data_IF_351781901134
#
_entry.id   IF_351781901134
#
_cell.length_a   1.000
_cell.length_b   1.000
_cell.length_c   1.000
_cell.angle_alpha   90.00
_cell.angle_beta   90.00
_cell.angle_gamma   90.00
#
_symmetry.space_group_name_H-M   'P 1'
#
loop_
_entity.id
_entity.type
_entity.pdbx_description
1 polymer ?
#
# COMPACT_ATOMS: atom_id res chain seq x y z
N UNK A 1 6.74 4.81 -36.99
CA UNK A 1 6.61 5.51 -36.40
C UNK A 1 5.81 6.18 -34.79
N UNK A 2 4.63 6.61 -35.44
CA UNK A 2 3.44 7.42 -34.67
C UNK A 2 2.38 6.84 -33.81
N UNK A 3 2.67 5.23 -34.26
CA UNK A 3 1.39 4.70 -33.35
C UNK A 3 2.18 4.12 -31.96
N UNK A 4 3.35 4.08 -31.71
CA UNK A 4 3.83 3.83 -29.90
C UNK A 4 3.71 4.65 -29.33
N UNK A 5 3.56 5.99 -30.20
CA UNK A 5 3.47 7.49 -29.34
C UNK A 5 2.29 7.44 -28.71
N UNK A 6 1.16 7.36 -29.19
CA UNK A 6 0.01 7.08 -29.35
C UNK A 6 -0.73 6.00 -27.90
N UNK A 7 -0.18 4.88 -28.24
CA UNK A 7 -0.14 3.71 -26.89
C UNK A 7 0.42 3.99 -25.97
N UNK A 8 1.43 5.19 -25.99
CA UNK A 8 2.46 5.81 -24.50
C UNK A 8 1.37 7.08 -24.08
N UNK A 9 0.58 7.80 -24.81
CA UNK A 9 -0.24 8.56 -23.75
C UNK A 9 -1.89 8.05 -23.56
N UNK A 10 -1.76 6.80 -24.00
CA UNK A 10 -3.19 6.45 -23.76
C UNK A 10 -3.12 5.27 -22.45
N UNK A 11 -2.21 5.89 -21.85
CA UNK A 11 -2.10 5.37 -20.20
C UNK A 11 -1.49 4.45 -19.70
N UNK A 12 -0.43 3.68 -20.89
CA UNK A 12 0.43 2.60 -20.81
C UNK A 12 1.99 3.14 -20.03
N UNK A 13 1.99 4.20 -19.98
CA UNK A 13 3.38 4.72 -19.48
C UNK A 13 3.82 5.80 -18.15
N UNK A 14 2.39 5.55 -17.75
CA UNK A 14 2.40 6.86 -16.49
C UNK A 14 1.72 6.09 -15.36
N UNK A 15 2.40 5.98 -14.28
CA UNK A 15 2.02 5.58 -13.08
C UNK A 15 1.52 3.74 -13.38
N UNK A 16 1.81 3.01 -12.59
CA UNK A 16 1.77 1.64 -12.70
C UNK A 16 -0.16 1.34 -12.84
N UNK A 17 -0.59 1.10 -13.88
CA UNK A 17 -2.22 1.43 -14.45
C UNK A 17 -2.68 0.16 -12.90
N UNK A 18 -3.96 1.03 -12.80
CA UNK A 18 -5.35 0.37 -12.32
C UNK A 18 -4.62 -1.48 -12.30
N UNK A 19 -3.95 -2.37 -12.96
CA UNK A 19 -3.57 -3.53 -13.00
C UNK A 19 -2.71 -3.92 -12.30
N UNK A 20 -1.66 -3.15 -12.25
CA UNK A 20 -0.50 -3.65 -11.84
C UNK A 20 -0.47 -3.60 -9.92
N UNK A 21 -1.46 -3.59 -9.17
CA UNK A 21 -1.50 -3.77 -8.11
C UNK A 21 -2.43 -5.19 -7.49
N UNK A 22 -1.96 -5.90 -6.33
CA UNK A 22 -2.39 -7.14 -5.96
C UNK A 22 -3.27 -6.65 -4.57
N UNK A 23 -4.22 -7.28 -4.43
CA UNK A 23 -5.27 -7.01 -3.32
C UNK A 23 -5.25 -8.29 -2.03
N UNK A 24 -5.07 -7.49 -1.07
CA UNK A 24 -4.48 -8.79 0.21
C UNK A 24 -5.93 -8.67 1.20
N UNK A 25 -6.35 -9.35 1.39
CA UNK A 25 -7.67 -9.49 2.59
C UNK A 25 -7.16 -9.77 4.04
N UNK A 26 -7.35 -8.60 4.73
CA UNK A 26 -7.19 -9.04 6.56
C UNK A 26 -8.23 -8.66 7.08
N UNK A 27 -8.91 -9.91 7.02
CA UNK A 27 -10.33 -9.98 7.64
C UNK A 27 -10.97 -9.25 7.40
N UNK A 28 -11.64 -8.04 7.68
CA UNK A 28 -13.09 -7.69 7.01
C UNK A 28 -12.21 -6.34 6.55
N UNK A 29 -10.68 -6.07 6.37
CA UNK A 29 -9.95 -5.20 5.82
C UNK A 29 -9.32 -5.55 4.83
N UNK A 30 -9.29 -4.92 3.06
CA UNK A 30 -8.92 -5.08 2.23
C UNK A 30 -7.85 -4.57 1.63
N UNK A 31 -6.22 -4.74 1.46
CA UNK A 31 -4.92 -4.58 1.31
C UNK A 31 -4.75 -4.52 0.09
N UNK A 32 -4.50 -3.28 -0.79
CA UNK A 32 -4.50 -3.31 -2.21
C UNK A 32 -3.20 -2.22 -2.65
N UNK A 33 -1.83 -3.30 -3.09
CA UNK A 33 -0.42 -2.68 -2.55
C UNK A 33 -0.23 -3.25 -4.57
N UNK A 34 0.95 -2.34 -4.63
CA UNK A 34 1.62 -2.33 -5.93
C UNK A 34 2.35 -3.89 -6.38
N UNK A 35 2.17 -5.02 -7.38
CA UNK A 35 2.58 -5.94 -7.17
C UNK A 35 3.80 -5.98 -7.94
N UNK A 36 3.51 -4.88 -9.27
CA UNK A 36 5.03 -4.04 -9.92
C UNK A 36 5.11 -2.55 -9.58
N UNK A 37 5.80 -2.56 -9.53
CA UNK A 37 6.59 -0.79 -9.26
C UNK A 37 7.43 -0.55 -9.92
N UNK A 38 7.83 0.91 -10.36
CA UNK A 38 9.27 0.92 -11.04
C UNK A 38 10.04 2.41 -9.94
N UNK A 39 11.35 1.94 -10.14
CA UNK A 39 12.17 2.74 -9.47
C UNK A 39 11.84 3.31 -9.67
N UNK A 40 12.06 4.81 -8.80
CA UNK A 40 11.70 6.48 -7.97
C UNK A 40 10.28 6.56 -9.09
N UNK A 41 9.38 5.80 -9.17
CA UNK A 41 8.03 6.13 -9.34
C UNK A 41 7.18 6.40 -7.85
N UNK A 42 6.06 7.23 -8.06
CA UNK A 42 5.39 7.37 -7.21
C UNK A 42 4.15 5.98 -7.32
N UNK A 43 3.82 5.78 -6.01
CA UNK A 43 2.79 4.47 -6.21
C UNK A 43 1.89 4.38 -4.96
N UNK A 44 0.47 4.22 -4.89
CA UNK A 44 -0.35 4.43 -4.13
C UNK A 44 -0.78 3.00 -3.12
N UNK A 45 -0.81 2.43 -1.46
CA UNK A 45 -1.25 1.69 -1.32
C UNK A 45 -2.37 2.39 -1.05
N UNK A 46 -3.38 1.53 -0.65
CA UNK A 46 -5.18 1.64 -0.59
C UNK A 46 -5.57 0.73 0.47
N UNK A 47 -5.98 1.34 1.81
CA UNK A 47 -6.11 -0.30 2.89
C UNK A 47 -8.12 0.71 3.19
N UNK A 48 -8.74 -0.83 2.14
CA UNK A 48 -9.92 -0.12 2.67
C UNK A 48 -10.42 -0.90 4.07
N UNK A 49 -11.42 -0.43 4.97
CA UNK A 49 -11.70 -1.07 6.47
C UNK A 49 -12.66 -0.73 6.40
N UNK A 50 -13.91 -1.59 7.29
CA UNK A 50 -15.04 -1.44 7.54
C UNK A 50 -15.08 -1.58 9.02
N UNK A 51 -14.25 -0.58 9.79
CA UNK A 51 -14.02 -0.86 11.22
C UNK A 51 -15.03 -0.43 12.03
N UNK A 52 -16.04 -1.33 12.65
CA UNK A 52 -17.13 -0.62 13.94
C UNK A 52 -16.36 0.25 14.88
N UNK A 53 -15.30 0.00 15.17
CA UNK A 53 -14.59 0.70 16.09
C UNK A 53 -13.80 1.79 15.63
N UNK A 54 -13.86 2.93 16.64
CA UNK A 54 -13.10 4.11 16.76
C UNK A 54 -11.76 4.30 16.23
N UNK A 55 -10.92 3.32 16.83
CA UNK A 55 -9.45 3.38 16.41
C UNK A 55 -9.74 2.16 15.45
N UNK A 56 -8.67 1.95 14.32
CA UNK A 56 -8.21 1.07 13.61
C UNK A 56 -6.57 1.09 13.37
N UNK A 57 -5.88 0.44 13.39
CA UNK A 57 -4.68 -0.50 13.61
C UNK A 57 -4.17 -0.78 12.44
N UNK A 58 -2.85 -0.39 11.82
CA UNK A 58 -2.60 -0.68 10.61
C UNK A 58 -0.81 -1.35 11.17
N UNK A 59 -0.64 -2.41 10.96
CA UNK A 59 0.86 -2.91 11.18
C UNK A 59 1.33 -2.78 9.70
N UNK A 60 2.17 -2.11 9.05
CA UNK A 60 3.03 -2.20 8.05
C UNK A 60 4.44 -3.15 8.15
N UNK A 61 4.79 -4.27 7.78
CA UNK A 61 5.80 -4.97 8.20
C UNK A 61 6.91 -4.30 7.20
N UNK A 62 8.26 -4.40 8.46
CA UNK A 62 9.44 -3.64 8.50
C UNK A 62 10.16 -3.99 6.99
N UNK A 63 9.81 -5.31 6.05
CA UNK A 63 10.32 -5.35 4.61
C UNK A 63 9.50 -5.02 3.58
N UNK A 64 8.57 -4.29 4.01
CA UNK A 64 7.51 -3.04 3.81
C UNK A 64 8.85 -1.48 3.00
N UNK A 65 9.06 -1.26 4.58
CA UNK A 65 9.96 -0.05 4.68
C UNK A 65 11.41 -0.13 3.70
N UNK A 66 12.10 -1.74 3.86
CA UNK A 66 13.29 -1.39 2.67
C UNK A 66 12.75 -1.45 1.70
N UNK A 67 11.71 -1.26 1.14
CA UNK A 67 11.38 -1.10 -0.34
C UNK A 67 10.57 0.25 -0.51
N UNK A 68 9.64 0.71 0.10
CA UNK A 68 8.92 1.48 -0.10
C UNK A 68 8.95 2.76 0.90
N UNK A 69 9.64 3.90 0.43
CA UNK A 69 9.18 5.43 1.47
C UNK A 69 7.54 5.14 1.27
N UNK A 70 7.53 5.63 2.70
CA UNK A 70 6.11 6.42 2.49
C UNK A 70 6.26 7.67 2.64
N UNK A 71 5.85 8.41 1.73
CA UNK A 71 6.02 9.89 1.12
C UNK A 71 4.47 10.53 1.67
N UNK A 72 3.57 10.10 1.70
CA UNK A 72 1.83 10.43 2.43
C UNK A 72 0.93 9.83 2.98
N UNK A 73 0.21 10.29 3.92
CA UNK A 73 -0.14 9.29 4.46
C UNK A 73 -1.64 10.14 4.51
N UNK A 74 -2.97 9.76 3.95
CA UNK A 74 -4.61 10.11 4.17
C UNK A 74 -5.43 9.30 4.34
N UNK A 75 -6.51 8.91 5.58
CA UNK A 75 -6.29 10.21 6.55
C UNK A 75 -4.86 10.39 7.42
N UNK A 76 -4.70 11.06 7.99
CA UNK A 76 -3.28 11.44 8.71
C UNK A 76 -3.59 10.53 9.90
N UNK A 77 -2.95 9.61 10.36
CA UNK A 77 -2.66 8.77 11.67
C UNK A 77 -2.51 9.15 12.82
N UNK A 78 -3.46 8.71 13.60
CA UNK A 78 -3.31 9.60 14.69
C UNK A 78 -2.32 9.25 15.95
N UNK A 79 -1.39 8.32 15.63
CA UNK A 79 -0.22 7.80 16.58
C UNK A 79 0.32 6.64 15.12
N UNK A 80 1.56 6.90 15.14
CA UNK A 80 2.72 5.87 14.44
C UNK A 80 3.52 5.61 15.67
N UNK A 81 3.88 4.41 15.66
CA UNK A 81 5.00 3.35 16.48
C UNK A 81 5.95 2.54 15.54
N UNK A 82 7.14 3.18 15.54
CA UNK A 82 7.64 2.01 14.75
C UNK A 82 8.44 0.65 15.80
N UNK A 83 8.46 -0.55 15.28
CA UNK A 83 8.25 -1.65 16.47
C UNK A 83 9.08 -2.47 15.29
N UNK A 84 9.54 -3.98 16.10
CA UNK A 84 10.67 -4.74 15.71
C UNK A 84 9.96 -5.75 14.41
N UNK A 85 8.27 -5.72 14.44
CA UNK A 85 7.51 -6.32 13.75
C UNK A 85 7.27 -5.24 12.14
N UNK A 86 7.60 -4.18 12.26
CA UNK A 86 7.32 -2.81 11.22
C UNK A 86 6.69 -1.92 11.93
N UNK A 87 6.43 -0.77 11.02
CA UNK A 87 5.60 0.64 11.15
C UNK A 87 3.90 0.53 11.92
N UNK A 88 3.26 0.45 13.01
CA UNK A 88 2.12 0.39 13.61
C UNK A 88 1.97 1.93 13.48
N UNK A 89 0.70 2.17 12.68
CA UNK A 89 -0.33 3.25 12.58
C UNK A 89 -1.43 3.29 12.70
N UNK A 90 -2.26 4.25 13.80
CA UNK A 90 -3.03 4.08 14.96
C UNK A 90 -4.38 5.20 13.91
N UNK A 91 -5.42 5.11 13.62
CA UNK A 91 -6.45 5.60 12.52
C UNK A 91 -7.63 6.00 13.38
N UNK A 92 -8.23 7.21 13.76
CA UNK A 92 -9.27 7.23 14.50
C UNK A 92 -10.40 7.29 13.07
N UNK A 93 -11.06 6.44 12.90
CA UNK A 93 -12.11 6.58 12.08
C UNK A 93 -12.68 7.04 13.04
N UNK A 94 -14.43 6.91 12.07
CA UNK A 94 -15.63 7.85 12.93
C UNK A 94 -16.88 6.11 12.51
N UNK A 95 -17.09 5.38 13.45
CA UNK A 95 -18.09 3.93 13.35
C UNK A 95 -19.21 5.10 12.72
N UNK A 96 -19.75 4.05 11.96
CA UNK A 96 -20.63 4.13 11.42
C UNK A 96 -20.54 5.09 9.80
N UNK A 97 -19.61 5.40 9.73
CA UNK A 97 -19.46 6.02 8.36
C UNK A 97 -19.28 5.51 6.78
N UNK A 98 -19.10 4.31 7.31
CA UNK A 98 -19.23 3.17 5.51
C UNK A 98 -17.80 2.57 5.74
N UNK A 99 -17.64 2.25 4.67
CA UNK A 99 -16.43 1.97 4.26
C UNK A 99 -14.98 2.90 4.27
N UNK A 100 -14.23 2.86 5.25
CA UNK A 100 -12.94 4.15 5.02
C UNK A 100 -11.80 3.31 4.09
N UNK A 101 -11.47 4.49 3.64
CA UNK A 101 -9.98 4.34 2.54
C UNK A 101 -8.53 5.18 2.94
N UNK A 102 -8.13 4.54 3.03
CA UNK A 102 -6.82 4.76 4.12
C UNK A 102 -5.53 4.86 3.22
N UNK A 103 -5.20 5.97 2.01
CA UNK A 103 -4.01 6.20 0.89
C UNK A 103 -2.72 5.99 2.06
N UNK A 104 -1.96 5.46 1.47
CA UNK A 104 -0.43 5.89 1.61
C UNK A 104 0.73 6.11 0.48
N UNK A 105 0.67 7.18 0.11
CA UNK A 105 2.08 7.39 -0.89
C UNK A 105 2.88 7.05 -1.08
N UNK A 106 3.43 6.28 -1.88
CA UNK A 106 4.90 5.40 -2.00
C UNK A 106 6.04 5.89 -2.52
N UNK A 107 6.95 5.58 -2.45
CA UNK A 107 8.30 5.93 -3.86
C UNK A 107 8.97 4.72 -3.72
N UNK A 108 9.22 3.81 -4.50
CA UNK A 108 10.24 2.77 -4.49
C UNK A 108 11.45 3.49 -3.89
N UNK A 109 12.44 3.47 -3.11
CA UNK A 109 13.53 3.23 -2.83
C UNK A 109 14.67 2.71 -3.65
N UNK A 110 14.05 1.55 -3.68
CA UNK A 110 15.29 0.82 -4.88
C UNK A 110 14.81 -0.37 -5.39
N UNK A 111 15.73 -0.85 -6.54
CA UNK A 111 15.02 -1.45 -7.45
C UNK A 111 14.95 -3.10 -6.44
N UNK A 112 14.20 -4.57 -6.78
CA UNK A 112 13.65 -5.85 -6.32
C UNK A 112 12.74 -6.22 -7.27
N UNK A 113 13.35 -7.79 -7.27
CA UNK A 113 13.09 -8.43 -7.83
C UNK A 113 12.13 -9.81 -6.76
N UNK A 114 10.80 -9.54 -6.44
CA UNK A 114 10.45 -10.84 -6.22
C UNK A 114 10.82 -10.26 -4.46
N UNK A 115 10.61 -9.33 -3.78
CA UNK A 115 10.94 -9.11 -2.77
C UNK A 115 9.40 -9.38 -1.54
N UNK A 116 9.59 -10.39 -0.40
CA UNK A 116 8.37 -11.03 0.15
C UNK A 116 8.51 -9.48 1.00
N UNK A 117 7.20 -9.25 0.89
CA UNK A 117 6.96 -7.83 2.04
C UNK A 117 6.34 -8.74 3.58
N UNK A 118 5.84 -9.57 3.82
CA UNK A 118 5.63 -10.28 5.00
C UNK A 118 4.03 -9.84 5.22
N UNK A 119 3.24 -10.25 6.46
CA UNK A 119 1.80 -9.89 6.30
C UNK A 119 1.93 -8.36 6.75
N UNK A 120 0.58 -7.81 6.02
CA UNK A 120 0.22 -6.83 7.15
C UNK A 120 -0.66 -7.21 7.77
N UNK A 121 -1.04 -6.22 8.92
CA UNK A 121 -1.70 -6.27 10.03
C UNK A 121 -3.04 -5.11 10.40
N UNK A 122 -4.45 -5.25 9.69
CA UNK A 122 -5.42 -4.67 10.07
C UNK A 122 -6.26 -5.22 11.23
N UNK A 123 -5.88 -4.39 12.48
CA UNK A 123 -6.87 -4.75 13.40
C UNK A 123 -6.31 -5.97 14.51
N UNK A 124 -5.46 -6.46 14.09
CA UNK A 124 -5.05 -7.67 14.34
C UNK A 124 -5.24 -8.86 13.96
N UNK A 125 -5.59 -8.61 12.26
CA UNK A 125 -5.94 -9.66 11.21
C UNK A 125 -4.72 -9.78 10.43
N UNK A 126 -3.88 -10.60 10.57
CA UNK A 126 -3.12 -10.82 9.07
C UNK A 126 -3.94 -11.04 7.66
N UNK A 127 -3.03 -10.26 6.79
CA UNK A 127 -3.25 -10.78 5.40
C UNK A 127 -1.88 -11.70 5.36
N UNK A 128 -2.55 -11.98 3.81
CA UNK A 128 -1.34 -12.77 2.91
C UNK A 128 -0.07 -12.55 2.60
N UNK A 129 0.56 -12.92 2.86
CA UNK A 129 2.06 -12.92 2.36
C UNK A 129 1.92 -12.34 1.21
N UNK A 130 2.68 -11.39 0.83
CA UNK A 130 2.69 -10.78 -0.69
C UNK A 130 4.15 -10.29 -1.20
N UNK A 131 4.30 -10.49 -2.26
CA UNK A 131 5.72 -9.83 -2.88
C UNK A 131 5.63 -8.58 -3.80
N UNK A 132 6.96 -8.19 -3.97
CA UNK A 132 6.62 -7.08 -4.90
C UNK A 132 7.87 -6.95 -5.43
N UNK A 133 7.86 -6.71 -7.19
CA UNK A 133 9.02 -6.60 -8.29
C UNK A 133 9.06 -5.07 -8.34
N UNK A 134 9.84 -4.59 -7.48
CA UNK A 134 10.36 -2.46 -8.31
C UNK A 134 11.48 -3.48 -9.27
N UNK A 135 10.82 -2.65 -10.37
CA UNK A 135 11.68 -2.25 -11.99
C UNK A 135 12.68 -1.79 -11.97
N UNK A 136 13.89 -1.12 -12.20
CA UNK A 136 15.27 -0.70 -12.17
C UNK A 136 14.44 0.66 -13.32
#
# INVERSE_FOLDING_TARGET
MAAILLAALLGLTGSGGSYSGQKLSAGEATVEIPAVSRWAASDTMTIKTRSPAKWTTVLVPAGFGDVFSLEAINPQPQSVSAGPQGDEFVFELKPGEGETSIEFSLRASRPVWQQPLGPFRVNGQESEVSSVTVLP
#
